data_IF_656381405812
#
_entry.id   IF_656381405812
#
_cell.length_a   1.000
_cell.length_b   1.000
_cell.length_c   1.000
_cell.angle_alpha   90.00
_cell.angle_beta   90.00
_cell.angle_gamma   90.00
#
_symmetry.space_group_name_H-M   'P 1'
#
loop_
_entity.id
_entity.type
_entity.pdbx_description
1 polymer ?
#
# COMPACT_ATOMS: atom_id res chain seq x y z
N UNK A 1 12.73 7.05 -11.06
CA UNK A 1 13.26 7.56 -9.58
C UNK A 1 12.77 7.03 -8.87
N UNK A 2 13.15 6.62 -7.62
CA UNK A 2 12.66 6.28 -6.12
C UNK A 2 11.81 6.83 -5.24
N UNK A 3 10.90 6.31 -5.10
CA UNK A 3 9.71 6.79 -4.13
C UNK A 3 10.04 6.62 -2.57
N UNK A 4 10.18 7.15 -1.43
CA UNK A 4 9.75 7.05 -0.21
C UNK A 4 9.49 7.31 0.82
N UNK A 5 8.74 6.65 1.75
CA UNK A 5 7.81 7.40 2.87
C UNK A 5 8.42 6.33 4.35
N UNK A 6 8.72 7.24 5.12
CA UNK A 6 8.28 6.77 6.15
C UNK A 6 7.65 6.88 7.19
N UNK A 7 7.04 6.50 8.22
CA UNK A 7 5.76 6.28 8.63
C UNK A 7 5.82 5.85 10.20
N UNK A 8 4.63 5.89 10.56
CA UNK A 8 3.80 4.85 11.66
C UNK A 8 2.85 4.43 11.02
N UNK A 9 2.98 3.24 11.57
CA UNK A 9 1.71 2.29 10.95
C UNK A 9 0.42 2.23 12.09
N UNK A 10 -0.61 2.98 11.38
CA UNK A 10 -1.94 3.31 12.04
C UNK A 10 -2.75 2.39 11.59
N UNK A 11 -2.67 1.67 10.53
CA UNK A 11 -4.14 0.59 10.29
C UNK A 11 -3.84 -0.81 9.49
N UNK A 12 -4.04 -1.52 9.36
CA UNK A 12 -3.37 -2.90 8.67
C UNK A 12 -5.10 -3.36 8.00
N UNK A 13 -4.98 -3.51 6.74
CA UNK A 13 -6.22 -4.22 6.20
C UNK A 13 -6.07 -5.59 5.99
N UNK A 14 -7.23 -6.48 5.71
CA UNK A 14 -7.48 -7.50 5.45
C UNK A 14 -6.78 -8.03 4.83
N UNK A 15 -6.28 -9.56 4.14
CA UNK A 15 -5.68 -9.92 2.95
C UNK A 15 -6.38 -10.12 2.47
N UNK A 16 -6.75 -9.73 0.69
CA UNK A 16 -7.62 -10.26 -0.25
C UNK A 16 -7.08 -10.90 -1.42
N UNK A 17 -7.57 -12.06 -1.56
CA UNK A 17 -7.04 -12.65 -2.52
C UNK A 17 -7.64 -12.72 -3.84
N UNK A 18 -7.47 -12.80 -5.34
CA UNK A 18 -7.95 -12.63 -5.97
C UNK A 18 -7.18 -13.13 -7.28
N UNK A 19 -8.21 -13.78 -8.54
CA UNK A 19 -7.40 -14.41 -9.67
C UNK A 19 -7.08 -13.27 -11.06
N UNK A 20 -6.42 -13.55 -11.68
CA UNK A 20 -6.26 -13.10 -13.13
C UNK A 20 -7.14 -13.46 -13.81
N UNK A 21 -6.96 -12.36 -15.21
CA UNK A 21 -7.33 -13.25 -16.26
C UNK A 21 -6.94 -14.27 -16.93
N UNK A 22 -4.99 -14.42 -16.51
CA UNK A 22 -4.12 -15.16 -16.84
C UNK A 22 -3.99 -16.08 -16.20
N UNK A 23 -4.99 -16.54 -15.00
CA UNK A 23 -4.77 -17.82 -14.47
C UNK A 23 -3.75 -17.44 -12.71
N UNK A 24 -3.38 -16.19 -12.78
CA UNK A 24 -2.03 -15.68 -11.90
C UNK A 24 -3.35 -15.67 -10.42
N UNK A 25 -3.20 -16.52 -9.55
CA UNK A 25 -3.20 -16.16 -8.15
C UNK A 25 -2.51 -14.77 -7.37
N UNK A 26 -3.15 -13.85 -7.17
CA UNK A 26 -2.80 -12.62 -6.18
C UNK A 26 -3.38 -11.91 -5.42
N UNK A 27 -2.47 -11.64 -3.97
CA UNK A 27 -2.90 -11.58 -2.86
C UNK A 27 -2.63 -10.08 -2.95
N UNK A 28 -3.30 -9.33 -2.26
CA UNK A 28 -3.35 -7.91 -1.70
C UNK A 28 -3.45 -7.81 -0.54
N UNK A 29 -2.91 -6.26 0.20
CA UNK A 29 -3.03 -5.87 1.48
C UNK A 29 -2.85 -4.51 1.35
N UNK A 30 -3.40 -4.16 2.29
CA UNK A 30 -3.52 -2.22 2.16
C UNK A 30 -3.38 -2.38 3.77
N UNK A 31 -2.17 -0.81 3.55
CA UNK A 31 -1.31 -0.49 5.28
C UNK A 31 -1.69 1.01 5.71
N UNK A 32 -1.65 1.28 6.49
CA UNK A 32 -1.97 3.35 6.51
C UNK A 32 -0.49 3.51 7.53
N UNK A 33 0.13 4.70 6.47
CA UNK A 33 1.04 4.82 7.65
C UNK A 33 1.04 6.88 8.03
N UNK A 34 1.39 7.01 9.25
CA UNK A 34 1.30 8.20 9.64
C UNK A 34 2.38 8.91 9.45
N UNK A 35 2.73 10.27 9.13
CA UNK A 35 3.83 11.45 9.58
C UNK A 35 3.85 11.60 11.01
N UNK A 36 5.39 11.48 11.06
CA UNK A 36 5.65 11.90 12.47
C UNK A 36 5.59 13.66 12.87
N UNK A 37 4.67 14.37 12.13
CA UNK A 37 4.10 15.85 12.63
C UNK A 37 3.23 16.22 13.65
N UNK A 38 3.00 17.45 13.50
CA UNK A 38 1.84 18.25 14.93
C UNK A 38 0.58 17.64 14.57
N UNK A 39 0.30 17.84 12.89
CA UNK A 39 -0.93 17.38 12.26
C UNK A 39 -0.72 16.50 11.62
N UNK A 40 -0.53 15.25 11.73
CA UNK A 40 0.04 13.78 11.00
C UNK A 40 -0.93 13.95 9.59
N UNK A 41 -0.16 13.21 8.77
CA UNK A 41 -0.63 13.17 7.73
C UNK A 41 -0.88 11.75 7.23
N UNK A 42 -1.63 11.16 6.39
CA UNK A 42 -1.97 9.66 6.34
C UNK A 42 -1.55 9.18 5.23
N UNK A 43 -0.88 8.12 4.60
CA UNK A 43 -0.89 8.10 2.69
C UNK A 43 -1.20 5.95 2.98
N UNK A 44 -1.98 5.62 2.19
CA UNK A 44 -2.20 4.26 1.86
C UNK A 44 -1.54 3.70 1.14
N UNK A 45 -0.82 2.40 1.58
CA UNK A 45 0.15 2.07 0.74
C UNK A 45 -0.97 0.30 0.26
N UNK A 46 -0.45 0.15 -1.01
CA UNK A 46 -1.35 -1.68 -1.18
C UNK A 46 0.18 -2.48 -1.25
N UNK A 47 0.14 -3.37 -0.71
CA UNK A 47 1.17 -4.52 -0.58
C UNK A 47 0.62 -5.68 -1.52
N UNK A 48 1.29 -6.35 -2.01
CA UNK A 48 1.32 -7.49 -2.98
C UNK A 48 1.65 -8.41 -3.18
N UNK A 49 1.38 -9.66 -3.12
CA UNK A 49 2.01 -11.21 -3.22
C UNK A 49 3.02 -11.05 -2.20
N UNK A 50 3.83 -11.54 -2.29
CA UNK A 50 5.22 -11.72 -0.93
C UNK A 50 4.67 -10.50 0.32
N UNK A 51 4.84 -9.19 -0.08
CA UNK A 51 5.08 -8.21 0.71
C UNK A 51 3.37 -8.53 1.22
N UNK A 52 2.55 -8.25 0.52
CA UNK A 52 1.49 -8.94 1.54
C UNK A 52 1.20 -9.92 2.55
N UNK A 53 1.85 -11.27 1.90
CA UNK A 53 1.80 -12.58 2.86
C UNK A 53 2.71 -12.88 3.95
N UNK A 54 3.90 -11.85 3.64
CA UNK A 54 4.75 -11.63 4.87
C UNK A 54 4.90 -10.59 5.45
N UNK A 55 4.29 -10.07 5.74
CA UNK A 55 3.87 -8.60 6.72
C UNK A 55 3.58 -9.03 7.81
N UNK A 56 4.06 -8.55 8.96
CA UNK A 56 4.64 -8.78 10.39
C UNK A 56 4.72 -7.61 10.87
N UNK A 57 4.38 -6.90 10.37
CA UNK A 57 4.73 -5.39 11.68
C UNK A 57 3.39 -5.26 12.39
N UNK A 58 3.73 -4.72 13.49
CA UNK A 58 2.25 -4.28 14.52
C UNK A 58 2.06 -2.75 14.45
N UNK A 59 0.83 -2.21 14.69
CA UNK A 59 0.44 -1.13 14.85
C UNK A 59 1.10 -0.21 15.80
N UNK A 60 1.77 0.70 15.43
CA UNK A 60 2.81 1.91 16.25
C UNK A 60 4.29 1.70 15.88
N UNK A 61 4.36 0.70 14.92
CA UNK A 61 5.87 0.41 14.17
C UNK A 61 6.68 1.49 13.63
N UNK A 62 7.70 1.98 13.40
CA UNK A 62 7.81 2.92 12.29
C UNK A 62 8.65 2.19 11.14
N UNK A 63 7.79 2.46 10.02
CA UNK A 63 7.88 1.72 8.94
C UNK A 63 8.62 2.58 7.48
N UNK A 64 9.50 2.33 7.09
CA UNK A 64 10.11 2.91 5.80
C UNK A 64 10.17 2.05 4.70
N UNK A 65 9.23 2.59 3.26
CA UNK A 65 9.28 1.86 2.23
C UNK A 65 9.96 2.49 1.09
N UNK A 66 9.78 2.00 -0.13
CA UNK A 66 9.62 1.93 -1.28
C UNK A 66 8.38 2.29 -2.08
N UNK A 67 7.75 3.02 -2.79
CA UNK A 67 6.52 2.69 -3.75
C UNK A 67 7.02 3.31 -4.91
N UNK A 68 6.05 2.80 -5.56
CA UNK A 68 5.37 3.46 -7.31
C UNK A 68 3.92 4.33 -6.77
N UNK A 69 3.73 4.92 -7.86
CA UNK A 69 2.35 5.25 -7.68
C UNK A 69 1.56 5.10 -9.45
N UNK A 70 0.06 5.21 -8.94
CA UNK A 70 -0.48 4.87 -10.40
C UNK A 70 -1.51 5.50 -10.37
N UNK A 71 -2.05 6.24 -11.59
CA UNK A 71 -3.78 6.82 -11.25
C UNK A 71 -4.74 5.97 -12.44
N UNK A 72 -5.56 5.31 -11.81
CA UNK A 72 -6.41 4.13 -12.13
C UNK A 72 -7.78 4.97 -12.92
N UNK A 73 -8.53 5.07 -13.92
CA UNK A 73 -9.65 5.51 -14.36
C UNK A 73 -10.73 4.37 -13.47
N UNK A 74 -11.72 5.18 -13.24
CA UNK A 74 -13.23 4.83 -13.03
C UNK A 74 -13.64 3.90 -14.47
N UNK A 75 -14.63 3.24 -14.38
CA UNK A 75 -15.16 2.72 -15.85
C UNK A 75 -15.79 3.59 -16.73
N UNK A 76 -16.09 4.86 -16.21
CA UNK A 76 -16.54 5.87 -17.41
C UNK A 76 -15.02 6.88 -17.41
N UNK A 77 -14.24 6.41 -16.98
CA UNK A 77 -13.38 7.31 -17.08
C UNK A 77 -13.59 9.08 -17.22
N UNK A 78 -14.05 9.19 -15.76
CA UNK A 78 -14.71 10.78 -15.88
C UNK A 78 -13.86 10.97 -14.58
N UNK A 79 -12.92 9.73 -13.51
CA UNK A 79 -12.40 10.04 -12.37
C UNK A 79 -11.07 9.13 -12.49
N UNK A 80 -10.15 10.25 -11.50
CA UNK A 80 -9.03 9.03 -11.34
C UNK A 80 -8.62 9.02 -9.82
N UNK A 81 -8.33 7.13 -9.26
CA UNK A 81 -7.66 6.94 -7.97
C UNK A 81 -6.37 7.04 -8.40
N UNK A 82 -5.95 7.20 -7.03
CA UNK A 82 -4.48 7.18 -7.35
C UNK A 82 -4.25 5.94 -6.37
N UNK A 83 -3.14 5.01 -7.12
CA UNK A 83 -3.14 4.28 -5.95
C UNK A 83 -1.29 4.08 -5.57
N UNK A 84 -0.90 3.69 -4.66
CA UNK A 84 0.52 4.06 -3.84
C UNK A 84 0.69 2.15 -3.87
N UNK A 85 1.90 1.72 -4.51
CA UNK A 85 2.05 0.90 -4.24
C UNK A 85 3.60 0.18 -3.98
N UNK A 86 3.04 -0.22 -2.73
CA UNK A 86 4.84 -0.47 -2.05
C UNK A 86 5.01 -1.74 -2.88
N UNK A 87 7.23 -1.49 -2.83
CA UNK A 87 7.53 -2.83 -3.85
C UNK A 87 8.59 -2.87 -2.63
N UNK A 88 8.99 -2.29 -1.82
CA UNK A 88 10.04 -2.69 -0.77
C UNK A 88 9.75 -2.01 0.88
N UNK A 89 9.62 -2.48 1.68
CA UNK A 89 9.87 -2.54 2.69
C UNK A 89 11.00 -2.75 3.71
N UNK A 90 10.92 -1.71 4.63
CA UNK A 90 12.39 -2.18 5.59
C UNK A 90 12.06 -2.13 6.94
#
# INVERSE_FOLDING_TARGET
MTNEFTGRLVHIGATEQFDTRDGRHMVSREIVLATDEQFPKTACFTLRNELAQNFSHNIGDSISLRYDFHARPNKEGTRYYNELRAWRLN
#
